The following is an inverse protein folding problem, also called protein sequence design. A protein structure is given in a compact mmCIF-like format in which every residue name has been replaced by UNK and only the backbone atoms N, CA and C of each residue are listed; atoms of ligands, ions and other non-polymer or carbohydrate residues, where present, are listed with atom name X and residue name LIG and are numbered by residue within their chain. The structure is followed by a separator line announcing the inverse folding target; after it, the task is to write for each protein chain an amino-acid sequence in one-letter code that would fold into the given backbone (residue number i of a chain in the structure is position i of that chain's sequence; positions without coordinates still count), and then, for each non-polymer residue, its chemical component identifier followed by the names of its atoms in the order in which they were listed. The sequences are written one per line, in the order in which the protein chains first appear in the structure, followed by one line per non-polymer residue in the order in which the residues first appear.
data_IF_129263556009
#
_entry.id   IF_129263556009
#
_cell.length_a   1.000
_cell.length_b   1.000
_cell.length_c   1.000
_cell.angle_alpha   90.00
_cell.angle_beta   90.00
_cell.angle_gamma   90.00
#
_symmetry.space_group_name_H-M   'P 1'
#
loop_
_entity.id
_entity.type
_entity.pdbx_description
1 polymer ?
#
# COMPACT_ATOMS: atom_id res chain seq x y z
N UNK A 1 -15.84 -6.08 28.58
CA UNK A 1 -16.55 -6.89 27.47
C UNK A 1 -16.00 -6.32 26.33
N UNK A 2 -14.97 -6.92 25.22
CA UNK A 2 -14.97 -6.52 23.90
C UNK A 2 -15.47 -7.50 23.39
N UNK A 3 -16.95 -6.93 22.91
CA UNK A 3 -17.88 -7.00 21.72
C UNK A 3 -16.78 -6.98 20.61
N UNK A 4 -16.65 -8.32 20.33
CA UNK A 4 -16.10 -8.04 18.10
C UNK A 4 -17.11 -7.90 17.60
N UNK A 5 -16.24 -6.71 17.37
CA UNK A 5 -17.23 -5.29 16.55
C UNK A 5 -17.11 -5.95 15.16
N UNK A 6 -18.07 -6.49 14.35
CA UNK A 6 -18.31 -6.85 12.82
C UNK A 6 -17.74 -5.33 12.02
N UNK A 7 -16.62 -5.23 11.85
CA UNK A 7 -15.77 -4.31 11.32
C UNK A 7 -16.23 -4.31 9.41
N UNK A 8 -16.74 -5.36 9.23
CA UNK A 8 -17.58 -5.55 7.67
C UNK A 8 -18.63 -4.55 8.23
N UNK A 9 -19.57 -4.91 8.81
CA UNK A 9 -21.36 -5.33 8.69
C UNK A 9 -21.21 -3.23 8.92
N UNK A 10 -20.35 -3.25 9.85
CA UNK A 10 -19.77 -0.96 10.08
C UNK A 10 -19.90 -0.41 8.79
N UNK A 11 -18.81 -1.06 8.20
CA UNK A 11 -18.39 -0.26 7.04
C UNK A 11 -19.54 -0.27 5.82
N UNK A 12 -20.14 -1.39 5.87
CA UNK A 12 -21.11 -1.54 4.99
C UNK A 12 -22.03 -0.09 5.02
N UNK A 13 -22.82 -0.54 6.59
CA UNK A 13 -24.07 0.33 7.37
C UNK A 13 -23.42 2.01 6.91
N UNK A 14 -21.75 2.19 6.67
CA UNK A 14 -21.47 3.93 6.86
C UNK A 14 -21.72 4.20 5.34
N UNK A 15 -21.04 3.35 4.46
CA UNK A 15 -20.68 3.65 3.07
C UNK A 15 -21.63 3.68 2.30
N UNK A 16 -23.41 2.91 3.00
CA UNK A 16 -24.58 3.05 2.37
C UNK A 16 -24.88 4.11 2.59
N UNK A 17 -24.70 4.77 4.15
CA UNK A 17 -25.41 6.24 4.56
C UNK A 17 -24.95 7.23 3.88
N UNK A 18 -23.24 6.84 3.53
CA UNK A 18 -22.76 7.94 2.84
C UNK A 18 -23.06 8.05 1.28
N UNK A 19 -23.06 7.04 0.75
CA UNK A 19 -23.91 7.00 -0.51
C UNK A 19 -25.36 7.71 -1.03
N UNK A 20 -26.59 7.35 -0.34
CA UNK A 20 -28.03 8.03 0.25
C UNK A 20 -27.57 9.26 0.23
N UNK A 21 -26.28 9.81 1.29
CA UNK A 21 -26.75 11.62 1.28
C UNK A 21 -25.59 12.11 0.22
N UNK A 22 -25.31 11.48 -0.82
CA UNK A 22 -24.73 11.80 -1.68
C UNK A 22 -25.10 12.96 -2.24
N UNK A 23 -25.03 14.69 -1.58
CA UNK A 23 -25.44 15.53 -2.72
C UNK A 23 -26.31 16.18 -1.52
N UNK A 24 -26.08 15.67 -0.37
CA UNK A 24 -26.86 16.57 0.65
C UNK A 24 -26.41 16.84 1.65
N UNK A 25 -26.47 17.42 2.92
CA UNK A 25 -25.96 17.34 3.65
C UNK A 25 -25.72 15.84 5.32
N UNK A 26 -24.75 15.61 5.41
CA UNK A 26 -24.76 14.26 5.94
C UNK A 26 -25.62 14.11 7.30
N UNK A 27 -26.26 13.32 7.64
CA UNK A 27 -27.08 12.96 8.98
C UNK A 27 -25.94 13.10 9.95
N UNK A 28 -26.08 14.05 11.77
CA UNK A 28 -25.38 14.15 12.16
C UNK A 28 -25.44 12.82 12.69
N UNK A 29 -26.21 11.85 12.92
CA UNK A 29 -25.80 10.27 13.32
C UNK A 29 -24.90 9.63 12.78
N UNK A 30 -24.68 9.84 11.03
CA UNK A 30 -23.77 9.21 10.40
C UNK A 30 -22.01 10.34 10.97
N UNK A 31 -22.00 11.34 11.18
CA UNK A 31 -20.97 12.07 11.59
C UNK A 31 -20.60 11.75 13.02
N UNK A 32 -21.34 11.28 14.11
CA UNK A 32 -21.19 10.81 15.14
C UNK A 32 -20.48 9.29 14.81
N UNK A 33 -20.90 8.82 14.41
CA UNK A 33 -20.88 7.22 14.40
C UNK A 33 -18.98 7.30 13.61
N UNK A 34 -19.51 7.99 12.41
CA UNK A 34 -17.56 7.90 11.73
C UNK A 34 -16.39 9.21 12.84
N UNK A 35 -17.05 9.75 13.73
CA UNK A 35 -16.04 9.89 14.61
C UNK A 35 -15.36 8.89 15.43
N UNK A 36 -15.89 8.34 16.13
CA UNK A 36 -15.46 7.76 17.12
C UNK A 36 -14.99 6.36 16.47
N UNK A 37 -14.82 5.98 15.24
CA UNK A 37 -14.24 5.20 14.19
C UNK A 37 -12.89 4.70 14.84
N UNK A 38 -11.73 6.19 14.83
CA UNK A 38 -10.64 5.51 15.45
C UNK A 38 -10.42 5.02 16.47
N UNK A 39 -11.26 5.31 17.29
CA UNK A 39 -10.93 4.49 18.81
C UNK A 39 -11.83 3.53 19.17
N UNK A 40 -12.47 2.93 17.96
CA UNK A 40 -13.40 1.48 17.52
C UNK A 40 -12.45 0.28 16.97
N UNK A 41 -11.47 1.14 15.81
CA UNK A 41 -10.64 0.20 15.14
C UNK A 41 -9.53 0.59 14.84
N UNK A 42 -8.69 -0.10 14.93
CA UNK A 42 -7.24 0.37 14.73
C UNK A 42 -6.91 0.18 13.33
N UNK A 43 -6.69 1.85 12.46
CA UNK A 43 -6.72 1.81 10.96
C UNK A 43 -5.02 1.66 10.83
N UNK A 44 -4.13 0.55 10.55
CA UNK A 44 -3.06 0.85 10.31
C UNK A 44 -2.88 1.53 8.59
N UNK A 45 -1.32 2.37 8.60
CA UNK A 45 -1.09 3.24 7.64
C UNK A 45 -1.48 2.72 6.30
N UNK A 46 -2.39 2.61 5.38
CA UNK A 46 -2.27 2.30 4.13
C UNK A 46 -1.39 2.93 3.25
N UNK A 47 -0.49 2.95 3.02
CA UNK A 47 0.23 3.29 2.09
C UNK A 47 -0.37 3.05 0.54
N UNK A 48 -1.38 3.94 0.34
CA UNK A 48 -2.25 4.06 -0.91
C UNK A 48 -1.21 4.57 -2.17
N UNK A 49 0.01 3.65 -3.17
CA UNK A 49 0.91 3.95 -4.02
C UNK A 49 2.00 3.64 -4.10
N UNK A 50 2.05 3.48 -5.22
CA UNK A 50 3.31 2.89 -5.60
C UNK A 50 4.76 3.70 -5.62
N UNK A 51 5.53 3.80 -4.22
CA UNK A 51 6.64 4.36 -4.07
C UNK A 51 7.56 4.12 -5.24
N UNK A 52 7.86 5.06 -6.09
CA UNK A 52 8.63 5.23 -6.86
C UNK A 52 10.16 5.48 -6.22
N UNK A 53 10.83 4.75 -6.80
CA UNK A 53 12.15 4.08 -6.70
C UNK A 53 13.22 4.19 -7.48
N UNK A 54 14.39 5.22 -7.71
CA UNK A 54 15.32 5.07 -8.32
C UNK A 54 15.03 6.27 -9.95
N UNK A 55 15.55 5.71 -11.05
CA UNK A 55 15.12 6.37 -12.28
C UNK A 55 13.50 6.37 -12.96
N UNK A 56 12.60 6.03 -12.16
CA UNK A 56 10.86 6.21 -12.44
C UNK A 56 10.65 7.17 -11.17
N UNK A 57 11.66 7.72 -10.20
CA UNK A 57 11.19 9.01 -9.00
C UNK A 57 10.94 10.22 -10.12
N UNK A 58 9.49 11.21 -9.31
CA UNK A 58 9.40 12.14 -9.65
C UNK A 58 10.94 12.91 -9.46
N UNK A 59 11.96 12.68 -8.71
CA UNK A 59 13.31 13.00 -8.31
C UNK A 59 14.25 13.12 -9.36
N UNK A 60 13.57 12.61 -10.49
CA UNK A 60 14.82 12.52 -11.58
C UNK A 60 14.46 13.80 -12.25
N UNK A 61 12.74 14.64 -12.13
CA UNK A 61 12.26 15.75 -12.63
C UNK A 61 12.50 17.22 -12.13
N UNK A 62 13.51 16.76 -10.62
CA UNK A 62 13.44 17.86 -9.45
C UNK A 62 15.17 17.80 -9.78
N UNK A 63 15.72 17.47 -9.94
CA UNK A 63 16.94 17.78 -9.85
C UNK A 63 17.59 18.27 -11.14
N UNK A 64 18.63 18.90 -11.45
CA UNK A 64 19.40 19.93 -13.04
C UNK A 64 19.83 18.55 -13.39
N UNK A 65 20.08 18.62 -14.99
CA UNK A 65 20.91 17.63 -15.56
C UNK A 65 21.79 18.17 -16.21
N UNK A 66 22.86 17.61 -16.76
CA UNK A 66 23.00 16.14 -16.36
C UNK A 66 23.05 15.65 -14.96
N UNK A 67 22.17 14.03 -15.04
CA UNK A 67 22.92 13.67 -13.61
C UNK A 67 24.02 12.74 -13.71
N UNK A 68 24.72 12.84 -12.66
CA UNK A 68 26.11 11.83 -12.55
C UNK A 68 25.42 10.45 -11.60
N UNK A 69 26.18 9.44 -12.24
CA UNK A 69 25.84 8.05 -11.84
C UNK A 69 27.08 7.14 -10.90
N UNK A 70 27.07 6.45 -10.49
CA UNK A 70 28.49 5.73 -10.11
C UNK A 70 27.96 4.30 -10.18
N UNK A 71 28.58 3.36 -10.82
CA UNK A 71 28.18 1.49 -11.16
C UNK A 71 27.99 1.57 -9.33
N UNK A 72 26.93 0.76 -8.95
CA UNK A 72 26.64 0.18 -7.48
C UNK A 72 26.17 0.98 -6.45
N UNK A 73 26.41 2.38 -7.03
CA UNK A 73 26.21 3.39 -5.93
C UNK A 73 24.61 4.11 -6.30
N UNK A 74 23.98 3.96 -5.19
CA UNK A 74 22.26 4.71 -5.36
C UNK A 74 22.60 6.05 -4.63
N UNK A 75 22.56 6.62 -5.84
CA UNK A 75 22.61 8.36 -5.35
C UNK A 75 21.48 8.83 -4.85
N UNK A 76 21.47 9.67 -3.88
CA UNK A 76 20.76 10.63 -2.85
C UNK A 76 19.57 11.08 -3.12
N UNK A 77 19.61 11.81 -4.15
CA UNK A 77 19.12 12.78 -4.98
C UNK A 77 17.94 11.88 -5.51
N UNK A 78 18.17 10.54 -5.79
CA UNK A 78 17.02 9.74 -5.86
C UNK A 78 16.39 9.27 -5.39
N UNK A 79 16.72 9.79 -3.86
CA UNK A 79 15.80 9.23 -2.79
C UNK A 79 14.26 10.07 -3.07
N UNK A 80 13.17 9.62 -3.33
CA UNK A 80 11.91 10.98 -3.09
C UNK A 80 11.33 9.47 -1.94
N UNK A 81 10.61 10.59 -1.03
CA UNK A 81 10.00 9.86 0.27
C UNK A 81 8.22 10.38 -0.34
N UNK A 82 7.46 9.93 -1.25
CA UNK A 82 6.17 10.14 -1.06
C UNK A 82 5.85 10.50 -0.14
N UNK A 83 5.01 11.93 -0.16
CA UNK A 83 4.25 12.26 1.41
C UNK A 83 3.01 11.61 1.28
N UNK A 84 3.12 10.71 1.53
CA UNK A 84 2.04 9.86 1.88
C UNK A 84 1.01 10.62 3.19
N UNK A 85 -0.07 10.99 3.25
CA UNK A 85 -0.82 11.96 3.74
C UNK A 85 -1.40 10.68 5.25
N UNK A 86 -0.14 10.85 6.32
CA UNK A 86 0.02 10.31 7.58
C UNK A 86 -1.54 10.79 8.27
N UNK A 87 -2.56 10.30 8.15
CA UNK A 87 -3.58 10.46 8.85
C UNK A 87 -3.79 10.34 10.45
N UNK A 88 -3.93 11.24 10.96
CA UNK A 88 -4.09 11.44 12.82
C UNK A 88 -4.11 10.31 13.02
N UNK A 89 -3.37 9.83 14.44
CA UNK A 89 -3.97 8.57 14.99
C UNK A 89 -3.19 7.71 14.59
N UNK A 90 -3.20 7.27 13.29
CA UNK A 90 -2.42 6.27 12.56
C UNK A 90 -0.79 5.59 12.96
N UNK A 91 -0.64 4.80 13.33
CA UNK A 91 0.81 3.49 13.84
C UNK A 91 1.60 3.26 12.85
N UNK A 92 2.85 4.45 12.45
CA UNK A 92 3.87 4.15 11.73
C UNK A 92 4.42 2.42 12.08
N UNK A 93 4.04 1.58 10.98
CA UNK A 93 4.25 0.45 10.67
C UNK A 93 5.28 0.39 10.12
N UNK A 94 6.77 -0.50 10.46
CA UNK A 94 7.74 -0.74 9.45
C UNK A 94 7.72 -2.07 8.94
N UNK A 95 7.02 -2.36 8.01
CA UNK A 95 6.62 -3.55 7.62
C UNK A 95 6.69 -3.02 5.97
N UNK A 96 6.67 -4.09 5.16
CA UNK A 96 6.68 -3.59 3.75
C UNK A 96 4.76 -4.38 3.23
N UNK A 97 4.21 -3.61 2.21
CA UNK A 97 3.23 -4.25 1.92
C UNK A 97 3.57 -4.94 0.22
N UNK A 98 2.81 -6.00 0.61
CA UNK A 98 2.45 -6.75 -1.05
C UNK A 98 1.51 -5.77 -2.02
N UNK A 99 2.50 -5.19 -2.95
CA UNK A 99 1.73 -4.44 -4.05
C UNK A 99 0.40 -5.22 -4.80
N UNK A 100 0.22 -6.35 -4.72
CA UNK A 100 -0.67 -7.06 -5.44
C UNK A 100 -2.11 -7.15 -4.63
N UNK A 101 -1.64 -7.40 -3.62
CA UNK A 101 -2.76 -8.09 -2.38
C UNK A 101 -2.80 -7.18 -1.47
N UNK A 102 -2.13 -5.89 -1.35
CA UNK A 102 -2.37 -4.71 0.13
C UNK A 102 -2.46 -5.43 1.07
N UNK A 103 -1.38 -6.64 1.26
CA UNK A 103 -1.53 -7.33 2.89
C UNK A 103 -0.08 -7.10 3.47
N UNK A 104 -0.29 -6.71 4.75
CA UNK A 104 1.49 -6.40 4.96
C UNK A 104 2.05 -7.66 5.03
N UNK A 105 3.57 -7.39 4.75
CA UNK A 105 4.66 -8.35 4.62
C UNK A 105 5.49 -8.95 6.00
N UNK A 106 5.25 -7.87 6.75
CA UNK A 106 6.27 -7.04 7.97
C UNK A 106 7.25 -6.67 7.46
N UNK A 107 8.47 -6.92 8.50
CA UNK A 107 9.38 -5.81 8.36
C UNK A 107 10.49 -7.13 7.53
N UNK A 108 10.60 -8.07 7.57
CA UNK A 108 11.70 -8.96 6.28
C UNK A 108 11.56 -9.72 6.12
N UNK A 109 10.43 -9.29 4.78
CA UNK A 109 9.70 -10.90 4.17
C UNK A 109 10.42 -11.43 3.54
N UNK A 110 10.59 -13.19 3.64
CA UNK A 110 11.42 -13.47 3.00
C UNK A 110 9.98 -14.62 1.73
N UNK A 111 11.16 -15.24 0.44
CA UNK A 111 10.34 -15.44 -0.41
C UNK A 111 9.23 -14.27 -0.85
N UNK A 112 9.93 -13.40 -1.13
CA UNK A 112 9.29 -11.91 -2.13
C UNK A 112 9.85 -12.00 -3.63
N UNK A 113 9.24 -11.08 -4.39
CA UNK A 113 9.58 -10.54 -5.32
C UNK A 113 9.91 -8.74 -5.51
N UNK A 114 10.79 -8.67 -6.09
CA UNK A 114 10.81 -7.01 -5.96
C UNK A 114 10.37 -6.59 -7.84
N UNK A 115 10.06 -5.36 -7.54
CA UNK A 115 9.89 -4.80 -8.95
C UNK A 115 11.30 -4.25 -9.29
N UNK A 116 12.00 -4.36 -10.25
CA UNK A 116 12.67 -3.71 -11.00
C UNK A 116 12.93 -1.99 -11.31
N UNK A 117 11.84 -1.73 -11.81
CA UNK A 117 11.27 -0.44 -12.02
C UNK A 117 11.08 0.69 -10.75
N UNK A 118 10.26 0.24 -9.84
CA UNK A 118 9.38 0.63 -8.80
C UNK A 118 9.90 0.45 -7.21
N UNK A 119 10.49 -1.06 -7.71
CA UNK A 119 10.72 -2.02 -6.47
C UNK A 119 9.76 -1.93 -5.06
N UNK A 120 8.65 -1.75 -5.61
CA UNK A 120 7.32 -2.61 -4.81
C UNK A 120 7.65 -4.07 -4.53
N UNK A 121 7.71 -4.85 -3.85
CA UNK A 121 7.68 -6.19 -3.02
C UNK A 121 6.18 -6.85 -3.08
N UNK A 122 6.04 -8.18 -3.35
CA UNK A 122 5.11 -8.88 -3.60
C UNK A 122 5.43 -10.46 -3.71
N UNK A 123 5.22 -11.00 -2.89
CA UNK A 123 5.16 -12.80 -2.14
C UNK A 123 5.03 -13.41 -3.24
N UNK A 124 6.09 -13.90 -3.61
CA UNK A 124 6.03 -15.38 -4.90
C UNK A 124 4.91 -16.27 -5.01
N UNK A 125 4.79 -16.96 -3.77
CA UNK A 125 3.17 -17.69 -3.79
C UNK A 125 2.56 -17.33 -2.77
N UNK A 126 1.57 -16.48 -3.61
CA UNK A 126 0.06 -16.57 -2.00
C UNK A 126 -0.16 -17.49 -2.10
N UNK A 127 -1.01 -17.96 -0.70
CA UNK A 127 -1.55 -18.85 -0.31
C UNK A 127 -3.47 -18.76 -0.91
N UNK A 128 -3.21 -18.38 -2.12
CA UNK A 128 -4.58 -18.13 -2.85
C UNK A 128 -5.55 -19.24 -2.71
N UNK A 129 -6.90 -18.76 -1.73
CA UNK A 129 -7.82 -19.87 -1.14
C UNK A 129 -9.02 -19.70 -1.99
N UNK A 130 -9.43 -19.03 -2.66
CA UNK A 130 -10.08 -18.93 -3.69
C UNK A 130 -9.83 -18.62 -5.26
N UNK A 131 -10.68 -19.11 -5.91
CA UNK A 131 -10.74 -18.69 -7.35
C UNK A 131 -10.38 -17.38 -8.39
N UNK A 132 -11.30 -16.66 -7.36
CA UNK A 132 -11.02 -15.08 -7.70
C UNK A 132 -9.75 -14.41 -7.52
N UNK A 133 -9.14 -14.95 -6.08
CA UNK A 133 -7.98 -14.12 -6.09
C UNK A 133 -6.57 -15.32 -7.14
N UNK A 134 -7.13 -16.07 -7.09
CA UNK A 134 -5.87 -16.95 -8.20
C UNK A 134 -6.20 -15.82 -9.60
N UNK A 135 -6.96 -15.71 -10.12
CA UNK A 135 -7.17 -15.18 -11.42
C UNK A 135 -6.64 -13.66 -10.93
N UNK A 136 -6.77 -12.88 -10.07
CA UNK A 136 -6.06 -11.88 -9.61
C UNK A 136 -4.90 -11.81 -9.57
N UNK A 137 -4.08 -12.47 -8.92
CA UNK A 137 -2.49 -13.22 -8.73
C UNK A 137 -2.35 -13.28 -10.23
N UNK A 138 -2.73 -14.29 -11.27
CA UNK A 138 -2.26 -14.67 -12.52
C UNK A 138 -1.94 -13.13 -13.47
N UNK A 139 -2.43 -12.21 -13.19
CA UNK A 139 -2.47 -10.68 -13.66
C UNK A 139 -1.73 -10.26 -13.67
N UNK A 140 -0.82 -10.25 -12.72
CA UNK A 140 0.66 -9.90 -12.24
C UNK A 140 1.77 -10.79 -11.92
N UNK A 141 1.70 -12.31 -12.49
CA UNK A 141 2.60 -12.99 -12.63
C UNK A 141 3.84 -13.14 -13.10
N UNK A 142 3.65 -12.12 -14.11
CA UNK A 142 4.57 -11.64 -15.02
C UNK A 142 5.48 -10.18 -15.19
N UNK A 143 4.56 -9.16 -14.56
CA UNK A 143 5.11 -7.82 -14.52
C UNK A 143 4.53 -7.04 -12.98
N UNK A 144 4.95 -6.31 -12.47
CA UNK A 144 4.26 -5.44 -11.70
C UNK A 144 3.50 -4.87 -11.96
N UNK A 145 2.48 -4.35 -11.04
CA UNK A 145 1.15 -3.09 -11.65
C UNK A 145 1.57 -2.27 -12.50
N UNK A 146 3.21 -1.73 -12.22
CA UNK A 146 3.35 -0.99 -12.30
C UNK A 146 4.01 -0.85 -14.38
N UNK A 147 4.06 -2.02 -14.72
CA UNK A 147 4.75 -2.55 -15.87
C UNK A 147 5.79 -2.84 -16.10
N UNK A 148 7.07 -2.92 -14.77
CA UNK A 148 8.20 -3.30 -14.25
C UNK A 148 8.41 -4.95 -14.38
N UNK A 149 9.36 -5.35 -14.19
CA UNK A 149 9.86 -6.72 -14.48
C UNK A 149 9.72 -7.09 -12.66
N UNK A 150 9.25 -8.23 -12.31
CA UNK A 150 10.11 -8.94 -10.90
C UNK A 150 11.34 -9.49 -10.90
N UNK A 151 12.13 -9.03 -9.83
CA UNK A 151 13.10 -10.04 -9.66
C UNK A 151 12.98 -10.71 -8.39
N UNK A 152 13.95 -11.88 -8.04
CA UNK A 152 13.36 -12.59 -6.86
C UNK A 152 14.32 -11.76 -6.32
N UNK A 153 13.86 -11.88 -4.08
CA UNK A 153 14.91 -11.49 -3.52
C UNK A 153 15.16 -12.72 -2.55
N UNK A 154 16.21 -13.04 -1.80
CA UNK A 154 16.30 -14.02 -1.09
C UNK A 154 16.70 -12.93 -0.41
N UNK A 155 16.29 -13.04 1.03
CA UNK A 155 16.79 -12.13 2.19
C UNK A 155 18.46 -13.20 2.40
N UNK A 156 19.40 -12.62 2.47
CA UNK A 156 20.95 -12.91 3.25
C UNK A 156 20.42 -13.09 4.59
N UNK A 157 20.11 -13.99 4.80
CA UNK A 157 20.32 -14.38 6.34
C UNK A 157 21.49 -13.91 7.27
#
# INVERSE_FOLDING_TARGET
MSDNLDVLSLLFKLLTKALLSHGSKPDDSLLDDCSILPNQVLVPIIELGTQAFGVASPALFMNSLPLQFEYHSQPEFLRYNSKVHTIEGTIPQNHKIDIVRHVSLGRNPSHVRQCTRCYSTSMVKAGARSAATRAWDQRWLRCCPCGGQWQYVTSKS
#
